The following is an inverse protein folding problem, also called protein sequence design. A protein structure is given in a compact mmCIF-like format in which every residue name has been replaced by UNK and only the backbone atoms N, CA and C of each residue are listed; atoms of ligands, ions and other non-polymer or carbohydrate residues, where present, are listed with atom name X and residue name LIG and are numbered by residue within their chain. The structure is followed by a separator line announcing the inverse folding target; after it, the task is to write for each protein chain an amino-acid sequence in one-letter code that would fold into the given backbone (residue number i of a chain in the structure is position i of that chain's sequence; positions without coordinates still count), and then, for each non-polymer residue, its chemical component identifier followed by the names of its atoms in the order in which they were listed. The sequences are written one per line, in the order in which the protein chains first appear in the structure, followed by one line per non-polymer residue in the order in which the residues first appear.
data_IF_281149799682
#
_entry.id   IF_281149799682
#
_cell.length_a   1.000
_cell.length_b   1.000
_cell.length_c   1.000
_cell.angle_alpha   90.00
_cell.angle_beta   90.00
_cell.angle_gamma   90.00
#
_symmetry.space_group_name_H-M   'P 1'
#
loop_
_entity.id
_entity.type
_entity.pdbx_description
1 polymer ?
#
# COMPACT_ATOMS: atom_id res chain seq x y z
N UNK A 1 -11.55 1.53 8.42
CA UNK A 1 -12.61 1.13 7.41
C UNK A 1 -11.89 1.48 5.59
N UNK A 2 -12.55 0.94 4.53
CA UNK A 2 -11.91 0.75 3.97
C UNK A 2 -11.21 2.26 2.83
N UNK A 3 -12.62 3.22 3.47
CA UNK A 3 -12.73 4.65 3.37
C UNK A 3 -12.72 5.94 4.03
N UNK A 4 -12.28 7.20 4.01
CA UNK A 4 -11.65 7.97 4.87
C UNK A 4 -13.09 9.06 4.13
N UNK A 5 -13.54 10.46 5.06
CA UNK A 5 -13.96 10.93 4.99
C UNK A 5 -13.92 12.16 5.19
N UNK A 6 -13.39 13.13 4.23
CA UNK A 6 -12.99 14.55 4.47
C UNK A 6 -14.19 15.84 4.51
N UNK A 7 -14.10 16.38 5.00
CA UNK A 7 -15.54 17.83 5.61
C UNK A 7 -14.54 19.26 4.76
N UNK A 8 -15.02 19.67 3.49
CA UNK A 8 -14.44 20.48 2.76
C UNK A 8 -15.76 21.66 2.40
N UNK A 9 -16.15 22.60 3.24
CA UNK A 9 -16.93 23.81 2.82
C UNK A 9 -18.15 23.39 3.89
N UNK A 10 -18.30 22.24 4.46
CA UNK A 10 -19.52 21.72 4.93
C UNK A 10 -19.99 20.47 4.13
N UNK A 11 -19.57 20.29 2.88
CA UNK A 11 -19.49 19.36 1.54
C UNK A 11 -18.63 17.94 2.25
N UNK A 12 -19.67 16.49 2.31
CA UNK A 12 -18.80 15.37 2.67
C UNK A 12 -18.24 14.81 1.01
N UNK A 13 -16.77 14.26 1.30
CA UNK A 13 -16.26 14.05 0.51
C UNK A 13 -15.52 12.58 0.82
N UNK A 14 -15.42 11.65 -0.13
CA UNK A 14 -15.18 10.14 0.36
C UNK A 14 -13.82 9.54 -0.70
N UNK A 15 -13.04 9.30 0.28
CA UNK A 15 -11.45 9.10 -0.26
C UNK A 15 -11.01 7.93 0.23
N UNK A 16 -10.09 7.05 -0.91
CA UNK A 16 -9.81 5.98 -0.24
C UNK A 16 -8.85 6.10 1.16
N UNK A 17 -8.86 5.05 1.95
CA UNK A 17 -7.83 5.39 3.37
C UNK A 17 -6.20 4.93 2.76
N UNK A 18 -5.71 6.25 3.19
CA UNK A 18 -4.22 5.93 2.48
C UNK A 18 -3.31 5.13 3.18
N UNK A 19 -3.85 4.44 4.95
CA UNK A 19 -3.16 3.80 5.30
C UNK A 19 -3.37 2.10 4.55
N UNK A 20 -4.44 1.91 3.63
CA UNK A 20 -4.09 0.67 2.69
C UNK A 20 -3.13 0.95 1.69
N UNK A 21 -3.15 2.50 1.07
CA UNK A 21 -2.32 2.71 -0.12
C UNK A 21 -0.76 2.02 0.78
N UNK A 22 -0.19 2.94 1.94
CA UNK A 22 0.94 3.16 2.40
C UNK A 22 1.42 1.61 2.28
N UNK A 23 0.61 0.68 2.35
CA UNK A 23 0.68 -0.66 2.82
C UNK A 23 1.16 -1.30 1.85
N UNK A 24 0.07 -1.00 0.61
CA UNK A 24 0.42 -1.56 -0.39
C UNK A 24 1.97 -1.15 -1.08
N UNK A 25 2.07 -0.16 -1.10
CA UNK A 25 3.25 0.67 -1.68
C UNK A 25 4.72 0.20 -0.53
N UNK A 26 4.58 -0.12 0.76
CA UNK A 26 5.67 -1.18 1.85
C UNK A 26 6.00 -2.29 1.17
N UNK A 27 4.62 -2.77 0.48
CA UNK A 27 4.76 -4.63 0.02
C UNK A 27 5.40 -4.26 -1.54
N UNK A 28 4.95 -3.40 -2.24
CA UNK A 28 6.11 -3.28 -3.60
C UNK A 28 7.66 -2.69 -3.37
N UNK A 29 7.64 -1.76 -2.77
CA UNK A 29 9.24 -1.51 -2.08
C UNK A 29 10.22 -2.52 -1.25
N UNK A 30 9.52 -3.38 -0.70
CA UNK A 30 9.84 -4.76 -0.01
C UNK A 30 10.40 -5.78 -0.67
N UNK A 31 9.33 -6.05 -1.43
CA UNK A 31 9.85 -7.16 -2.70
C UNK A 31 10.83 -6.40 -3.76
N UNK A 32 10.21 -5.33 -4.45
CA UNK A 32 11.71 -4.73 -4.92
C UNK A 32 12.91 -4.05 -4.87
N UNK A 33 13.28 -3.60 -3.82
CA UNK A 33 14.19 -3.34 -2.70
C UNK A 33 15.25 -5.04 -1.81
N UNK A 34 14.34 -5.68 -2.00
CA UNK A 34 14.86 -7.13 -1.17
C UNK A 34 15.18 -6.82 0.14
N UNK A 35 13.90 -5.86 0.81
CA UNK A 35 14.10 -5.75 1.91
C UNK A 35 12.47 -6.24 2.91
N UNK A 36 12.59 -6.55 4.38
CA UNK A 36 12.00 -6.88 5.41
C UNK A 36 11.07 -5.75 5.13
N UNK A 37 9.66 -6.11 5.61
CA UNK A 37 8.01 -5.23 5.68
C UNK A 37 9.17 -3.81 6.72
N UNK A 38 9.79 -4.69 7.72
CA UNK A 38 9.99 -4.49 8.75
C UNK A 38 10.62 -2.96 8.79
N UNK A 39 11.64 -3.06 8.36
CA UNK A 39 12.50 -2.03 7.71
C UNK A 39 12.44 -0.82 6.99
N UNK A 40 10.88 -1.11 6.14
CA UNK A 40 10.11 0.20 5.97
C UNK A 40 9.03 0.26 6.60
N UNK A 41 9.31 2.16 7.49
CA UNK A 41 8.54 2.55 7.49
C UNK A 41 7.63 3.33 6.89
N UNK A 42 6.34 3.64 7.00
CA UNK A 42 5.53 4.20 6.24
C UNK A 42 4.84 5.50 7.01
N UNK A 43 4.49 6.91 6.23
CA UNK A 43 4.10 8.07 6.81
C UNK A 43 2.80 8.22 5.66
N UNK A 44 2.02 8.85 6.27
CA UNK A 44 0.68 10.08 5.94
C UNK A 44 0.94 11.14 6.29
N UNK A 45 1.08 11.67 5.68
CA UNK A 45 1.21 13.45 5.79
C UNK A 45 0.25 14.12 4.70
N UNK A 46 -0.68 14.94 5.78
CA UNK A 46 -1.88 16.22 5.14
C UNK A 46 -1.15 17.38 5.05
N UNK A 47 -0.93 17.90 3.97
CA UNK A 47 -0.51 19.31 3.61
C UNK A 47 -1.87 20.19 3.80
N UNK A 48 -1.45 21.51 4.33
CA UNK A 48 -2.41 22.26 4.46
C UNK A 48 -3.31 22.04 5.51
N UNK A 49 -4.29 23.26 5.74
CA UNK A 49 -5.01 23.45 7.64
C UNK A 49 -5.95 22.20 7.46
N UNK A 50 -5.61 20.75 7.94
CA UNK A 50 -6.36 19.87 8.22
C UNK A 50 -6.14 19.58 10.00
N UNK A 51 -7.77 19.27 10.11
CA UNK A 51 -7.89 18.74 11.17
C UNK A 51 -8.73 17.53 11.47
N UNK A 52 -8.33 16.77 12.59
CA UNK A 52 -8.91 15.20 12.31
C UNK A 52 -9.69 15.15 13.31
N UNK A 53 -11.31 14.85 13.20
CA UNK A 53 -12.09 14.49 14.29
C UNK A 53 -12.09 12.90 14.69
N UNK A 54 -10.97 12.64 14.50
CA UNK A 54 -11.04 11.14 15.11
C UNK A 54 -9.52 10.95 15.71
N UNK A 55 -9.22 10.04 16.55
CA UNK A 55 -7.86 9.48 16.51
C UNK A 55 -7.48 9.07 15.36
N UNK A 56 -5.94 8.86 15.36
CA UNK A 56 -5.16 7.97 13.92
C UNK A 56 -4.18 7.62 14.44
N UNK A 57 -3.39 7.28 13.94
CA UNK A 57 -2.09 6.04 14.44
C UNK A 57 -1.36 7.25 14.15
N UNK A 58 -0.15 6.96 14.83
CA UNK A 58 1.27 7.87 15.27
C UNK A 58 1.92 7.89 13.49
N UNK A 59 1.33 7.34 12.65
CA UNK A 59 2.26 7.47 11.37
C UNK A 59 1.07 8.42 10.18
N UNK A 60 -0.02 8.91 11.25
CA UNK A 60 -0.91 9.95 10.36
C UNK A 60 -0.30 10.94 10.40
N UNK A 61 -0.09 12.04 10.03
CA UNK A 61 0.76 13.52 10.64
C UNK A 61 -0.03 14.76 9.61
N UNK A 62 -0.67 15.48 10.19
CA UNK A 62 -0.72 17.22 9.54
C UNK A 62 0.36 17.68 9.51
N UNK A 63 1.54 17.79 11.00
CA UNK A 63 2.69 18.44 10.84
C UNK A 63 3.70 17.30 11.71
N UNK A 64 4.89 18.36 11.86
CA UNK A 64 5.89 17.24 12.14
C UNK A 64 6.45 16.14 11.85
N UNK A 65 6.82 16.15 10.57
CA UNK A 65 7.25 15.25 9.63
C UNK A 65 8.59 14.82 10.15
N UNK A 66 9.64 16.07 10.11
CA UNK A 66 10.78 15.60 10.52
C UNK A 66 11.32 15.37 12.51
N UNK A 67 10.19 15.91 13.23
CA UNK A 67 10.57 14.81 14.27
C UNK A 67 9.80 13.46 14.23
N UNK A 68 9.20 13.11 13.71
CA UNK A 68 8.44 11.94 13.46
C UNK A 68 9.86 10.69 12.25
N UNK A 69 10.57 11.34 11.79
CA UNK A 69 11.61 10.88 11.04
C UNK A 69 12.55 10.35 12.33
N UNK A 70 13.38 11.37 12.74
CA UNK A 70 14.31 11.50 13.61
C UNK A 70 14.16 10.57 14.83
N UNK A 71 12.69 10.08 14.75
CA UNK A 71 13.29 9.08 16.08
C UNK A 71 13.16 7.75 15.93
N UNK A 72 13.21 7.29 14.76
CA UNK A 72 14.05 6.03 13.92
C UNK A 72 15.34 6.08 14.00
N UNK A 73 16.30 6.06 15.17
CA UNK A 73 17.17 6.14 15.97
C UNK A 73 18.16 4.73 15.43
N UNK A 74 17.17 3.61 15.41
CA UNK A 74 17.82 2.50 15.30
C UNK A 74 18.46 2.08 13.82
N UNK A 75 20.16 1.56 13.50
CA UNK A 75 20.39 1.40 12.42
C UNK A 75 19.99 -0.06 12.07
N UNK A 76 19.23 0.11 11.14
CA UNK A 76 18.16 -1.62 10.38
C UNK A 76 19.51 -1.60 9.37
N UNK A 77 19.82 -0.88 8.53
CA UNK A 77 20.83 -1.62 7.17
C UNK A 77 22.34 -1.38 7.30
N UNK A 78 22.87 -2.15 6.76
CA UNK A 78 24.55 -1.66 6.52
C UNK A 78 24.87 -1.23 5.54
N UNK A 79 25.88 0.08 5.34
CA UNK A 79 26.15 0.61 4.54
C UNK A 79 26.08 -0.04 2.90
N UNK A 80 26.91 -0.77 2.72
CA UNK A 80 26.56 -1.51 1.65
C UNK A 80 25.16 -2.03 1.04
N UNK A 81 24.04 -1.97 2.16
CA UNK A 81 22.42 -2.22 1.60
C UNK A 81 22.31 -0.97 1.40
N UNK A 82 22.71 -0.17 2.30
CA UNK A 82 21.99 1.60 1.82
C UNK A 82 22.28 1.93 0.33
N UNK A 83 24.24 1.32 0.24
CA UNK A 83 24.62 1.99 -1.65
C UNK A 83 23.62 1.25 -2.32
N UNK A 84 23.42 -0.07 -2.15
CA UNK A 84 22.45 -1.26 -3.20
C UNK A 84 21.45 -0.21 -3.22
N UNK A 85 20.79 0.28 -2.11
CA UNK A 85 19.18 0.70 -2.41
C UNK A 85 19.46 1.76 -2.93
N UNK A 86 20.08 2.84 -3.01
CA UNK A 86 20.31 4.00 -3.58
C UNK A 86 20.44 3.90 -4.51
N UNK A 87 21.44 3.30 -5.21
CA UNK A 87 21.56 2.98 -6.54
C UNK A 87 20.23 2.16 -7.55
N UNK A 88 19.46 1.51 -6.68
CA UNK A 88 18.43 0.93 -7.58
C UNK A 88 17.80 1.96 -7.44
N UNK A 89 16.83 2.77 -6.49
CA UNK A 89 15.94 3.86 -7.06
C UNK A 89 16.61 5.53 -7.62
N UNK A 90 17.93 5.56 -7.71
CA UNK A 90 18.64 6.35 -8.77
C UNK A 90 17.99 5.37 -9.94
N UNK A 91 18.54 4.65 -10.66
CA UNK A 91 18.14 3.73 -11.94
C UNK A 91 16.74 3.86 -12.12
N UNK A 92 16.10 3.93 -11.41
CA UNK A 92 14.26 3.84 -11.47
C UNK A 92 14.30 5.61 -11.86
N UNK A 93 14.43 6.48 -11.34
CA UNK A 93 14.49 7.67 -11.52
C UNK A 93 14.84 7.86 -13.09
N UNK A 94 15.71 7.56 -13.42
CA UNK A 94 16.65 7.85 -14.56
C UNK A 94 15.54 7.02 -16.20
N UNK A 95 15.29 5.55 -15.18
CA UNK A 95 15.09 4.95 -16.72
C UNK A 95 13.14 5.02 -17.18
N UNK A 96 12.50 5.24 -15.84
CA UNK A 96 10.88 5.14 -15.84
C UNK A 96 10.18 6.85 -16.40
N UNK A 97 10.48 7.25 -17.47
CA UNK A 97 8.91 7.66 -18.22
C UNK A 97 8.19 6.79 -18.38
N UNK A 98 7.48 6.51 -16.98
CA UNK A 98 6.28 5.60 -17.97
C UNK A 98 5.25 6.36 -18.32
N UNK A 99 5.39 5.91 -20.08
CA UNK A 99 3.92 6.87 -20.45
C UNK A 99 2.39 6.60 -19.72
N UNK A 100 1.34 7.51 -19.97
CA UNK A 100 0.08 7.30 -19.70
C UNK A 100 -0.73 6.13 -20.18
N UNK A 101 -0.24 5.62 -21.13
CA UNK A 101 -0.96 4.55 -21.54
C UNK A 101 0.05 3.14 -21.34
N UNK A 102 0.99 3.52 -20.91
CA UNK A 102 1.43 2.12 -20.04
C UNK A 102 1.13 2.01 -18.86
N UNK A 103 0.94 3.06 -18.20
CA UNK A 103 0.41 2.98 -16.92
C UNK A 103 -1.58 2.49 -16.57
N UNK A 104 -1.98 3.10 -17.75
CA UNK A 104 -3.28 2.28 -18.22
C UNK A 104 -3.27 0.94 -18.41
N UNK A 105 -1.78 0.28 -19.24
CA UNK A 105 -2.18 -0.76 -19.63
C UNK A 105 -1.92 -1.81 -18.58
N UNK A 106 -0.52 -1.36 -17.55
CA UNK A 106 -0.48 -2.18 -16.20
C UNK A 106 -1.68 -2.39 -15.28
N UNK A 107 -2.15 -1.04 -15.25
CA UNK A 107 -3.46 -1.24 -14.08
C UNK A 107 -4.26 -2.44 -14.97
N UNK A 108 -4.93 -2.30 -15.91
CA UNK A 108 -6.00 -3.48 -17.25
C UNK A 108 -5.14 -4.45 -16.66
N UNK A 109 -3.66 -4.77 -17.10
CA UNK A 109 -3.40 -5.86 -16.72
C UNK A 109 -3.43 -6.58 -15.29
N UNK A 110 -3.44 -6.14 -14.29
CA UNK A 110 -3.72 -5.97 -12.90
C UNK A 110 -4.72 -6.77 -12.81
N UNK A 111 -5.53 -5.76 -12.93
CA UNK A 111 -7.54 -6.07 -13.17
C UNK A 111 -7.88 -7.60 -13.66
N UNK A 112 -7.20 -7.96 -14.54
CA UNK A 112 -7.50 -9.43 -15.41
C UNK A 112 -6.23 -9.98 -14.91
N UNK A 113 -5.69 -9.83 -13.97
CA UNK A 113 -4.78 -11.09 -14.04
C UNK A 113 -5.50 -12.08 -12.38
N UNK A 114 -5.59 -13.35 -12.78
CA UNK A 114 -5.97 -14.81 -11.77
C UNK A 114 -5.03 -14.99 -10.47
N UNK A 115 -3.53 -14.68 -11.11
CA UNK A 115 -2.57 -14.84 -9.91
C UNK A 115 -2.73 -13.69 -9.11
N UNK A 116 -2.70 -12.54 -9.30
CA UNK A 116 -2.24 -10.90 -8.78
C UNK A 116 -3.55 -10.18 -7.40
N UNK A 117 -3.68 -9.91 -6.37
CA UNK A 117 -4.49 -9.53 -5.92
C UNK A 117 -4.55 -7.60 -6.71
N UNK A 118 -5.55 -7.17 -7.31
CA UNK A 118 -5.78 -5.70 -8.07
C UNK A 118 -5.39 -4.62 -6.59
N UNK A 119 -5.96 -5.43 -5.52
CA UNK A 119 -5.77 -4.59 -4.24
C UNK A 119 -4.88 -4.29 -3.76
N UNK A 120 -3.72 -5.54 -3.33
CA UNK A 120 -2.95 -5.25 -2.44
C UNK A 120 -1.37 -5.39 -3.04
N UNK A 121 -1.80 -6.61 -4.45
CA UNK A 121 -0.29 -6.96 -5.08
C UNK A 121 -0.22 -8.25 -4.39
N UNK A 122 -0.96 -8.61 -3.45
CA UNK A 122 -0.55 -10.08 -3.02
C UNK A 122 -1.15 -11.37 -3.87
N UNK A 123 -0.28 -12.79 -4.06
CA UNK A 123 -0.92 -13.57 -4.65
C UNK A 123 -2.52 -13.75 -3.97
N UNK A 124 -3.02 -14.28 -5.04
CA UNK A 124 -4.32 -14.76 -5.24
C UNK A 124 -4.31 -16.50 -5.46
N UNK A 125 -5.14 -16.96 -3.99
CA UNK A 125 -4.98 -18.09 -3.66
C UNK A 125 -6.06 -19.07 -3.46
N UNK A 126 -6.39 -20.07 -3.90
CA UNK A 126 -7.63 -20.98 -4.41
C UNK A 126 -8.08 -21.25 -2.72
N UNK A 127 -9.49 -21.07 -2.78
CA UNK A 127 -10.24 -21.46 -1.74
C UNK A 127 -11.54 -22.03 -1.43
N UNK A 128 -12.04 -23.04 -0.42
CA UNK A 128 -13.20 -23.31 -0.62
C UNK A 128 -14.61 -22.75 0.36
N UNK A 129 -15.33 -22.79 -0.05
CA UNK A 129 -16.63 -21.85 0.70
C UNK A 129 -17.03 -23.05 1.69
N UNK A 130 -16.70 -22.59 3.18
CA UNK A 130 -16.49 -23.40 4.45
C UNK A 130 -18.29 -23.28 4.55
N UNK A 131 -18.76 -22.36 4.47
CA UNK A 131 -20.72 -22.67 4.99
C UNK A 131 -21.24 -21.36 4.17
N UNK A 132 -23.06 -21.91 4.25
CA UNK A 132 -23.68 -21.46 3.34
C UNK A 132 -24.18 -22.13 2.19
N UNK A 133 -25.17 -21.58 1.31
CA UNK A 133 -25.54 -22.04 0.15
C UNK A 133 -24.53 -22.53 -0.77
N UNK A 134 -23.09 -22.12 -0.95
CA UNK A 134 -22.60 -22.22 -1.93
C UNK A 134 -21.34 -23.24 -1.19
N UNK A 135 -21.39 -23.67 -0.29
CA UNK A 135 -20.56 -24.79 0.74
C UNK A 135 -20.33 -25.31 -0.89
N UNK A 136 -18.44 -25.82 -0.50
CA UNK A 136 -17.45 -26.44 -1.65
C UNK A 136 -17.47 -25.87 -2.79
N UNK A 137 -17.82 -24.69 -3.56
CA UNK A 137 -17.30 -23.89 -4.74
C UNK A 137 -15.86 -23.21 -4.00
N UNK A 138 -15.45 -23.16 -5.05
CA UNK A 138 -13.76 -22.62 -4.72
C UNK A 138 -13.96 -21.13 -5.70
N UNK A 139 -13.14 -20.58 -5.52
CA UNK A 139 -12.93 -18.86 -5.24
C UNK A 139 -11.67 -19.08 -5.15
N UNK A 140 -10.85 -17.72 -5.73
CA UNK A 140 -9.62 -17.04 -5.40
C UNK A 140 -9.56 -16.12 -4.52
N UNK A 141 -9.08 -16.07 -3.43
CA UNK A 141 -9.04 -15.45 -2.11
C UNK A 141 -7.74 -15.15 -2.34
N UNK A 142 -7.27 -13.09 -1.82
CA UNK A 142 -5.87 -12.82 -1.55
C UNK A 142 -5.37 -13.72 -0.39
N UNK A 143 -4.06 -13.62 -0.41
CA UNK A 143 -3.30 -14.02 0.32
C UNK A 143 -2.91 -13.41 1.75
N UNK A 144 -3.43 -12.00 1.50
CA UNK A 144 -3.23 -11.06 2.71
C UNK A 144 -4.22 -10.84 3.48
N UNK A 145 -5.44 -12.04 3.41
CA UNK A 145 -6.51 -11.89 4.23
C UNK A 145 -5.86 -11.83 5.63
N UNK A 146 -6.46 -11.39 6.68
CA UNK A 146 -7.51 -10.71 6.71
C UNK A 146 -7.52 -9.19 6.64
N UNK A 147 -6.32 -8.42 6.66
CA UNK A 147 -6.32 -7.30 5.74
C UNK A 147 -6.69 -6.97 4.59
N UNK A 148 -6.70 -7.43 3.31
CA UNK A 148 -7.18 -7.63 2.36
C UNK A 148 -8.03 -8.59 2.30
N UNK A 149 -9.60 -8.50 1.53
CA UNK A 149 -10.59 -9.43 1.62
C UNK A 149 -10.76 -9.41 -0.30
N UNK A 150 -10.53 -9.17 -0.85
CA UNK A 150 -10.23 -9.41 -2.25
C UNK A 150 -10.46 -10.72 -2.64
N UNK A 151 -11.56 -11.21 -3.43
CA UNK A 151 -11.81 -12.04 -4.18
C UNK A 151 -12.57 -12.04 -5.64
N UNK A 152 -12.22 -13.19 -6.39
CA UNK A 152 -12.35 -13.36 -7.78
C UNK A 152 -13.31 -14.52 -7.51
N UNK A 153 -14.41 -14.72 -8.55
CA UNK A 153 -15.11 -16.21 -8.44
C UNK A 153 -14.87 -16.69 -9.92
#
# INVERSE_FOLDING_TARGET
KPKWTQVVYGNKYSFQNPLRQTHRHKKVLSKYLDLKETHIQTVVCFVGDSTFKTELPSNVLSSGLGRYIKQFQERVLSNDEVERICSLLFNVKNVVKISKREHIQSLQNRHSSDTVCPRCGSDLVERTVKQGARTGTQFLGCSGYPKCRFTLN
#
